data_IF_990270724876
#
_entry.id   IF_990270724876
#
_cell.length_a   1.000
_cell.length_b   1.000
_cell.length_c   1.000
_cell.angle_alpha   90.00
_cell.angle_beta   90.00
_cell.angle_gamma   90.00
#
_symmetry.space_group_name_H-M   'P 1'
#
loop_
_entity.id
_entity.type
_entity.pdbx_description
1 polymer ?
#
# COMPACT_ATOMS: atom_id res chain seq x y z
N UNK A 1 8.21 13.70 1.84
CA UNK A 1 8.28 12.59 1.11
C UNK A 1 7.29 12.33 -0.23
N UNK A 2 7.51 11.91 -0.93
CA UNK A 2 6.44 12.03 -2.17
C UNK A 2 5.95 10.20 -2.23
N UNK A 3 4.57 10.08 -2.03
CA UNK A 3 3.72 8.68 -2.60
C UNK A 3 2.96 9.03 -3.90
N UNK A 4 2.96 8.29 -4.84
CA UNK A 4 2.23 7.93 -5.53
C UNK A 4 2.12 6.64 -6.35
N UNK A 5 0.34 6.58 -6.32
CA UNK A 5 -0.28 5.23 -6.39
C UNK A 5 0.22 5.02 -8.14
N UNK A 6 0.57 3.78 -8.31
CA UNK A 6 0.68 3.22 -9.74
C UNK A 6 0.00 2.35 -10.35
N UNK A 7 -1.34 2.21 -9.36
CA UNK A 7 -2.67 1.08 -9.72
C UNK A 7 -2.11 -0.30 -8.54
N UNK A 8 -3.41 -1.25 -8.11
CA UNK A 8 -3.47 -2.06 -7.82
C UNK A 8 -2.98 -1.80 -6.71
N UNK A 9 -1.86 -2.78 -5.70
CA UNK A 9 -1.07 -1.96 -4.70
C UNK A 9 0.18 -1.79 -5.13
N UNK A 10 0.64 -1.30 -6.05
CA UNK A 10 1.70 -0.65 -6.63
C UNK A 10 1.57 1.06 -6.17
N UNK A 11 2.92 1.37 -5.60
CA UNK A 11 3.27 2.36 -4.97
C UNK A 11 4.99 2.77 -5.55
N UNK A 12 4.71 4.21 -5.57
CA UNK A 12 6.39 4.74 -5.61
C UNK A 12 6.47 5.74 -4.25
N UNK A 13 7.69 5.35 -3.33
CA UNK A 13 7.92 6.19 -2.59
C UNK A 13 8.86 6.66 -2.64
N UNK A 14 9.19 8.34 -2.84
CA UNK A 14 10.73 8.90 -2.93
C UNK A 14 11.00 9.90 -2.04
N UNK A 15 11.96 9.89 -1.73
CA UNK A 15 12.95 10.44 -0.66
C UNK A 15 14.23 11.04 -1.26
N UNK A 16 14.98 12.56 -1.30
CA UNK A 16 15.66 13.10 -1.29
C UNK A 16 16.41 12.54 -3.30
N UNK A 17 15.35 12.04 -3.85
CA UNK A 17 15.88 11.86 -5.10
C UNK A 17 15.63 9.95 -5.36
N UNK A 18 15.89 9.68 -4.94
CA UNK A 18 15.93 8.23 -4.18
C UNK A 18 14.38 7.58 -4.62
N UNK A 19 14.43 6.53 -5.36
CA UNK A 19 12.76 6.01 -5.39
C UNK A 19 12.90 4.62 -5.34
N UNK A 20 11.85 4.37 -4.05
CA UNK A 20 11.61 3.16 -3.79
C UNK A 20 10.01 2.55 -4.91
N UNK A 21 10.18 1.35 -5.53
CA UNK A 21 8.67 0.49 -5.99
C UNK A 21 8.49 -0.40 -5.21
N UNK A 22 7.06 -0.57 -4.47
CA UNK A 22 6.40 -1.18 -3.76
C UNK A 22 5.45 -2.20 -4.52
N UNK A 23 5.44 -3.43 -4.73
CA UNK A 23 4.47 -4.26 -5.30
C UNK A 23 4.38 -4.00 -7.01
N UNK A 24 5.26 -3.75 -7.73
CA UNK A 24 4.94 -3.69 -8.79
C UNK A 24 4.09 -5.30 -9.44
N UNK A 25 3.34 -5.16 -10.46
CA UNK A 25 2.00 -5.87 -10.78
C UNK A 25 1.98 -6.04 -12.42
N UNK A 26 1.72 -7.07 -12.67
CA UNK A 26 0.85 -8.01 -13.65
C UNK A 26 -0.44 -8.40 -13.47
N UNK A 27 -1.29 -7.19 -14.31
CA UNK A 27 -2.78 -7.49 -13.65
C UNK A 27 -3.64 -7.12 -15.24
N UNK A 28 -4.03 -8.08 -16.41
CA UNK A 28 -4.74 -7.88 -17.34
C UNK A 28 -5.73 -6.52 -17.52
N UNK A 29 -6.08 -6.36 -16.53
CA UNK A 29 -7.08 -5.03 -16.56
C UNK A 29 -6.60 -4.23 -16.53
N UNK A 30 -5.49 -3.59 -16.25
CA UNK A 30 -4.48 -2.40 -15.88
C UNK A 30 -3.84 -2.31 -17.19
N UNK A 31 -3.47 -0.92 -17.54
CA UNK A 31 -2.64 -0.92 -18.79
C UNK A 31 -1.05 -1.82 -18.52
N UNK A 32 -0.15 -2.06 -19.10
CA UNK A 32 0.77 -2.03 -18.69
C UNK A 32 1.76 -1.02 -17.90
N UNK A 33 2.50 -1.97 -16.77
CA UNK A 33 3.05 -1.25 -16.05
C UNK A 33 4.29 -0.91 -16.29
N UNK A 34 5.05 0.61 -16.41
CA UNK A 34 6.27 1.15 -17.04
C UNK A 34 6.79 2.15 -16.04
N UNK A 35 7.88 2.01 -15.37
CA UNK A 35 8.07 2.77 -14.43
C UNK A 35 9.93 2.83 -14.06
N UNK A 36 10.74 3.56 -13.37
CA UNK A 36 11.79 2.76 -12.95
C UNK A 36 11.93 3.13 -11.40
N UNK A 37 12.93 2.91 -11.00
CA UNK A 37 13.13 2.81 -9.67
C UNK A 37 14.66 2.50 -8.97
N UNK A 38 14.82 3.04 -8.19
CA UNK A 38 16.55 2.89 -7.79
C UNK A 38 16.81 1.58 -6.72
N UNK A 39 15.37 0.91 -6.24
CA UNK A 39 14.93 -0.02 -5.29
C UNK A 39 13.57 -1.01 -5.92
N UNK A 40 13.39 -2.00 -5.21
CA UNK A 40 12.30 -2.63 -6.11
C UNK A 40 12.19 -3.40 -4.19
N UNK A 41 10.50 -3.19 -3.56
CA UNK A 41 10.47 -4.18 -2.86
C UNK A 41 8.96 -5.11 -2.68
N UNK A 42 8.96 -5.90 -2.88
CA UNK A 42 7.70 -7.08 -2.83
C UNK A 42 7.12 -7.77 -1.69
N UNK A 43 6.09 -7.72 -1.58
CA UNK A 43 5.39 -8.04 -0.36
C UNK A 43 5.34 -9.86 -0.02
N UNK A 44 5.06 -9.84 -1.36
CA UNK A 44 4.78 -11.71 -1.56
C UNK A 44 4.92 -11.84 -3.53
N UNK A 45 5.40 -13.03 -3.74
CA UNK A 45 5.65 -13.81 -4.98
C UNK A 45 4.50 -14.11 -5.77
N UNK A 46 3.06 -13.25 -5.94
CA UNK A 46 2.10 -13.61 -6.66
C UNK A 46 2.76 -12.28 -7.64
N UNK A 47 2.32 -12.40 -9.21
CA UNK A 47 2.34 -11.72 -10.79
C UNK A 47 2.15 -10.61 -10.77
N UNK A 48 1.06 -10.51 -9.65
CA UNK A 48 0.14 -9.38 -9.38
C UNK A 48 1.03 -8.22 -8.30
N UNK A 49 2.44 -8.54 -7.54
CA UNK A 49 2.76 -7.78 -6.77
C UNK A 49 4.18 -8.10 -6.88
N UNK A 50 4.95 -8.87 -7.97
CA UNK A 50 6.41 -8.78 -8.18
C UNK A 50 6.78 -9.23 -9.40
N UNK A 51 6.17 -8.46 -10.29
CA UNK A 51 6.77 -8.28 -12.07
C UNK A 51 7.21 -7.07 -12.27
N UNK A 52 8.48 -7.57 -11.79
CA UNK A 52 9.89 -6.97 -11.36
C UNK A 52 10.42 -6.59 -12.85
N UNK A 53 10.11 -6.74 -13.74
CA UNK A 53 10.41 -6.92 -15.14
C UNK A 53 9.69 -5.60 -15.50
N UNK A 54 8.82 -5.11 -14.75
CA UNK A 54 7.68 -3.87 -15.25
C UNK A 54 8.66 -2.09 -14.88
N UNK A 55 9.43 -2.46 -14.23
CA UNK A 55 10.77 -1.75 -13.57
C UNK A 55 11.83 -1.69 -13.83
N UNK A 56 12.33 -0.03 -14.52
CA UNK A 56 13.45 -0.16 -15.20
C UNK A 56 14.54 0.18 -13.87
N UNK A 57 15.36 -0.47 -13.12
CA UNK A 57 16.13 -0.63 -12.28
C UNK A 57 17.53 0.12 -12.76
N UNK A 58 17.55 1.37 -12.05
CA UNK A 58 18.69 1.81 -11.95
C UNK A 58 19.40 1.92 -10.16
N UNK A 59 19.91 0.81 -9.89
CA UNK A 59 20.18 1.21 -8.59
C UNK A 59 21.72 2.38 -8.06
N UNK A 60 21.29 2.98 -7.37
CA UNK A 60 22.00 3.93 -6.91
C UNK A 60 22.51 3.69 -4.77
N UNK A 61 23.61 3.77 -4.32
CA UNK A 61 24.23 3.55 -3.78
C UNK A 61 23.43 5.12 -2.50
N UNK A 62 23.66 4.66 -1.42
CA UNK A 62 23.30 5.82 -0.35
C UNK A 62 21.56 6.17 0.05
N UNK A 63 20.81 5.09 -0.24
CA UNK A 63 19.34 4.62 0.18
C UNK A 63 18.79 6.00 1.33
N UNK A 64 18.19 7.09 1.42
CA UNK A 64 18.00 7.58 2.37
C UNK A 64 16.85 6.86 3.47
N UNK A 65 16.13 5.54 2.71
CA UNK A 65 15.36 4.84 3.72
C UNK A 65 15.96 3.73 4.42
N UNK A 66 15.33 4.16 5.92
CA UNK A 66 15.46 2.94 6.65
C UNK A 66 14.38 1.51 6.57
N UNK A 67 14.53 0.81 6.03
CA UNK A 67 13.46 -0.57 5.55
C UNK A 67 13.39 -1.49 6.95
N UNK A 68 12.59 -1.95 7.34
CA UNK A 68 11.81 -2.47 8.31
C UNK A 68 10.79 -3.72 7.72
N UNK A 69 10.76 -4.69 8.50
CA UNK A 69 9.53 -5.80 7.49
C UNK A 69 8.85 -6.35 8.49
N UNK A 70 7.58 -6.83 8.72
CA UNK A 70 6.59 -7.41 9.47
C UNK A 70 6.47 -8.52 9.27
N UNK A 71 6.50 -10.31 9.30
CA UNK A 71 6.05 -10.93 8.58
C UNK A 71 4.42 -11.13 8.89
N UNK A 72 3.51 -11.41 8.17
CA UNK A 72 2.09 -11.65 8.06
C UNK A 72 1.94 -12.59 7.31
N UNK A 73 0.52 -12.65 6.81
CA UNK A 73 -0.05 -14.21 6.26
C UNK A 73 -0.99 -13.39 5.13
N UNK A 74 -0.87 -13.60 4.08
CA UNK A 74 -1.93 -13.39 2.21
C UNK A 74 -3.29 -14.27 2.72
N UNK A 75 -3.65 -14.61 4.03
CA UNK A 75 -5.45 -15.34 4.03
C UNK A 75 -5.32 -15.48 6.14
N UNK A 76 -6.23 -15.46 6.21
CA UNK A 76 -6.77 -15.64 7.70
C UNK A 76 -5.99 -16.99 8.80
N UNK A 77 -5.61 -18.25 7.55
CA UNK A 77 -5.83 -19.08 8.02
C UNK A 77 -3.71 -19.92 8.39
N UNK A 78 -3.53 -18.90 8.25
CA UNK A 78 -2.00 -18.98 8.86
C UNK A 78 -0.86 -19.05 7.65
N UNK A 79 -1.50 -18.71 6.57
CA UNK A 79 -0.35 -18.62 5.20
C UNK A 79 -0.74 -20.65 4.08
N UNK A 80 -1.78 -21.35 4.84
CA UNK A 80 -2.49 -22.60 4.11
C UNK A 80 -2.93 -21.84 2.95
N UNK A 81 -3.62 -20.83 2.47
CA UNK A 81 -4.47 -20.74 1.52
C UNK A 81 -3.39 -20.27 0.06
N UNK A 82 -2.81 -19.15 0.51
CA UNK A 82 -2.05 -17.88 -0.13
C UNK A 82 -0.73 -17.41 -0.22
N UNK A 83 -0.10 -18.41 1.17
CA UNK A 83 0.76 -18.16 1.86
C UNK A 83 1.39 -16.91 2.72
N UNK A 84 2.50 -16.40 2.54
CA UNK A 84 3.30 -15.17 3.24
C UNK A 84 2.87 -14.21 2.80
N UNK A 85 2.77 -12.80 3.72
CA UNK A 85 2.85 -11.81 2.75
C UNK A 85 3.71 -10.75 4.17
N UNK A 86 4.53 -10.28 3.02
CA UNK A 86 5.72 -9.47 4.20
C UNK A 86 5.15 -7.69 4.19
N UNK A 87 5.11 -7.17 5.53
CA UNK A 87 4.80 -5.52 5.36
C UNK A 87 5.63 -4.97 5.82
N UNK A 88 5.83 -4.08 4.71
CA UNK A 88 7.26 -3.10 4.46
C UNK A 88 7.01 -1.72 5.43
N UNK A 89 8.03 -1.44 6.34
CA UNK A 89 8.00 0.24 7.14
C UNK A 89 9.13 0.62 6.38
N UNK A 90 8.75 1.81 5.44
CA UNK A 90 9.72 2.76 4.86
C UNK A 90 10.02 3.91 5.82
N UNK A 91 11.15 3.96 6.19
CA UNK A 91 11.32 5.05 7.45
C UNK A 91 12.47 6.49 6.58
N UNK A 92 12.37 7.65 6.29
CA UNK A 92 12.94 8.65 5.76
C UNK A 92 12.71 10.46 6.06
N UNK A 93 13.34 11.00 6.22
CA UNK A 93 13.00 12.23 6.84
C UNK A 93 12.15 12.95 8.04
N UNK A 94 12.14 11.97 9.27
CA UNK A 94 11.49 11.64 10.00
C UNK A 94 9.58 11.00 9.51
N UNK A 95 9.61 10.82 8.70
CA UNK A 95 8.28 10.20 8.37
C UNK A 95 8.27 8.95 8.29
N UNK A 96 7.21 7.89 8.23
CA UNK A 96 7.20 6.59 8.21
C UNK A 96 6.25 6.12 7.51
N UNK A 97 6.47 5.23 6.46
CA UNK A 97 5.27 4.99 5.68
C UNK A 97 5.05 3.31 5.62
N UNK A 98 3.65 2.47 5.89
CA UNK A 98 3.94 1.29 5.84
C UNK A 98 3.38 0.43 5.00
N UNK A 99 3.49 -0.28 4.08
CA UNK A 99 2.46 -0.74 3.22
C UNK A 99 2.06 -2.46 3.62
N UNK A 100 1.33 -2.79 3.92
CA UNK A 100 0.81 -4.09 4.14
C UNK A 100 0.90 -5.27 3.28
N UNK A 101 0.89 -4.83 2.02
CA UNK A 101 1.40 -5.90 0.84
C UNK A 101 -0.44 -6.23 1.03
N UNK A 102 -0.72 -7.71 0.73
CA UNK A 102 -1.81 -8.50 0.65
C UNK A 102 -2.04 -9.15 1.98
N UNK A 103 -2.14 -8.10 3.42
CA UNK A 103 -2.76 -8.78 4.68
C UNK A 103 -4.00 -9.28 4.42
N UNK A 104 -3.66 -10.64 4.87
CA UNK A 104 -5.17 -11.41 4.87
C UNK A 104 -5.77 -11.60 6.38
N UNK A 105 -5.16 -11.26 7.17
CA UNK A 105 -5.37 -11.08 8.35
C UNK A 105 -5.44 -9.96 9.47
N UNK A 106 -6.31 -10.25 10.73
CA UNK A 106 -6.28 -9.33 11.41
C UNK A 106 -4.59 -9.45 12.12
N UNK A 107 -3.84 -8.23 13.11
CA UNK A 107 -2.47 -8.36 12.99
C UNK A 107 -2.47 -8.40 14.50
N UNK A 108 -1.77 -9.48 15.13
CA UNK A 108 -1.38 -9.58 16.34
C UNK A 108 -0.60 -8.32 17.30
N UNK A 109 -0.55 -8.40 18.79
CA UNK A 109 -0.15 -7.18 19.35
C UNK A 109 1.54 -7.36 18.84
N UNK A 110 2.35 -7.97 18.60
CA UNK A 110 3.78 -8.18 17.91
C UNK A 110 3.78 -7.85 16.84
N UNK A 111 2.48 -8.15 15.92
CA UNK A 111 2.95 -7.39 14.39
C UNK A 111 2.31 -5.55 14.16
N UNK A 112 1.73 -5.63 15.46
CA UNK A 112 0.78 -4.29 15.49
C UNK A 112 1.93 -2.81 15.95
N UNK A 113 2.78 -4.05 17.08
CA UNK A 113 3.59 -2.97 17.55
C UNK A 113 4.72 -1.83 16.91
N UNK A 114 5.46 -2.40 15.98
CA UNK A 114 6.18 -1.76 14.63
C UNK A 114 5.12 -0.86 13.79
N UNK A 115 4.13 -1.37 13.81
CA UNK A 115 3.54 -0.54 12.60
C UNK A 115 2.74 1.12 13.22
N UNK A 116 2.19 0.93 14.57
CA UNK A 116 1.52 2.27 15.37
C UNK A 116 2.54 3.86 14.79
N UNK A 117 1.50 4.25 15.08
CA UNK A 117 1.62 5.81 14.83
C UNK A 117 2.22 5.95 13.77
N UNK A 118 2.26 5.26 12.75
CA UNK A 118 3.04 5.79 11.09
C UNK A 118 2.33 6.95 10.84
N UNK A 119 3.22 7.70 9.60
CA UNK A 119 2.51 8.59 8.93
C UNK A 119 1.36 8.37 8.11
N UNK A 120 1.57 7.40 7.32
CA UNK A 120 1.27 6.80 5.93
C UNK A 120 0.77 5.47 5.92
N UNK A 121 -0.36 4.67 5.99
CA UNK A 121 -0.83 3.50 5.91
C UNK A 121 -1.09 2.78 4.56
N UNK A 122 -0.60 2.25 3.84
CA UNK A 122 -0.77 1.78 2.34
C UNK A 122 -1.88 0.42 2.89
N UNK A 123 -3.37 0.67 2.71
CA UNK A 123 -4.17 -0.86 3.15
C UNK A 123 -4.88 -1.37 2.44
N UNK A 124 -4.98 -2.79 1.73
CA UNK A 124 -5.88 -3.28 1.24
C UNK A 124 -7.10 -3.39 1.82
N UNK A 125 -8.41 -2.86 0.89
CA UNK A 125 -9.80 -3.11 1.23
C UNK A 125 -10.76 -3.73 0.40
N UNK A 126 -9.95 -4.40 -0.61
CA UNK A 126 -10.86 -5.40 -1.49
C UNK A 126 -11.78 -6.29 -1.24
N UNK A 127 -10.98 -6.73 -0.19
CA UNK A 127 -11.41 -8.09 -0.08
C UNK A 127 -11.37 -9.46 -0.72
N UNK A 128 -12.00 -10.48 -0.43
CA UNK A 128 -11.53 -11.61 -1.17
C UNK A 128 -10.27 -12.31 -1.37
N UNK A 129 -9.38 -11.45 -1.87
CA UNK A 129 -8.03 -11.92 -1.39
C UNK A 129 -7.12 -11.54 -0.16
N UNK A 130 -8.06 -10.69 0.06
CA UNK A 130 -7.21 -9.67 1.33
C UNK A 130 -8.28 -9.35 2.22
N UNK A 131 -7.76 -8.51 3.55
CA UNK A 131 -8.88 -8.19 4.56
C UNK A 131 -9.94 -7.25 3.74
N UNK A 132 -10.93 -7.64 4.14
CA UNK A 132 -11.99 -6.56 3.69
C UNK A 132 -12.51 -5.22 4.21
N UNK A 133 -13.18 -4.22 3.92
CA UNK A 133 -13.42 -3.15 4.27
C UNK A 133 -13.67 -2.92 5.81
N UNK A 134 -14.52 -3.13 6.77
CA UNK A 134 -14.52 -3.83 7.90
C UNK A 134 -13.36 -4.06 8.61
N UNK A 135 -12.58 -5.24 8.61
CA UNK A 135 -11.36 -5.71 8.86
C UNK A 135 -10.08 -4.37 8.51
N UNK A 136 -10.28 -4.18 7.25
CA UNK A 136 -9.17 -3.26 7.28
C UNK A 136 -9.45 -1.62 8.19
N UNK A 137 -10.48 -1.34 8.12
CA UNK A 137 -10.95 -0.44 9.41
C UNK A 137 -10.63 -0.77 10.81
N UNK A 138 -10.88 -2.13 11.15
CA UNK A 138 -9.97 -2.48 12.38
C UNK A 138 -8.49 -2.43 12.94
N UNK A 139 -8.22 -2.78 11.63
CA UNK A 139 -6.25 -2.77 11.68
C UNK A 139 -5.94 -1.55 11.20
N UNK A 140 -6.57 -0.64 10.94
CA UNK A 140 -6.39 1.23 10.63
C UNK A 140 -6.33 1.43 11.96
N UNK A 141 -7.38 1.36 12.37
CA UNK A 141 -7.80 1.44 14.40
C UNK A 141 -6.73 1.42 15.23
N UNK A 142 -6.28 0.20 15.23
CA UNK A 142 -5.34 -0.53 15.92
C UNK A 142 -4.01 -0.05 15.65
N UNK A 143 -3.74 0.65 14.08
CA UNK A 143 -2.34 0.47 13.75
C UNK A 143 -1.78 2.35 14.61
N UNK A 144 -3.85 3.12 14.35
CA UNK A 144 -3.57 4.68 14.16
C UNK A 144 -2.67 5.55 13.30
N UNK A 145 -2.67 5.05 12.51
CA UNK A 145 -2.02 6.06 11.32
C UNK A 145 -2.10 7.80 11.18
N UNK A 146 -1.98 8.33 10.98
CA UNK A 146 -2.08 9.56 10.56
C UNK A 146 -2.65 9.99 8.98
N UNK A 147 -2.38 9.16 8.44
CA UNK A 147 -2.62 9.23 6.69
C UNK A 147 -3.10 7.93 6.81
N UNK A 148 -4.11 7.68 6.35
CA UNK A 148 -4.49 6.20 5.61
C UNK A 148 -4.70 5.99 3.81
N UNK A 149 -3.86 5.55 3.42
CA UNK A 149 -4.42 5.29 1.89
C UNK A 149 -4.62 3.88 1.59
N UNK A 150 -6.21 3.71 0.66
CA UNK A 150 -6.68 2.44 0.67
C UNK A 150 -5.75 1.94 -0.83
N UNK A 151 -5.61 0.42 -1.15
CA UNK A 151 -5.57 -0.07 -1.95
C UNK A 151 -5.77 -1.08 -2.25
N UNK A 152 -5.75 -2.46 -3.26
CA UNK A 152 -6.05 -3.42 -3.65
C UNK A 152 -7.45 -3.52 -3.93
N UNK A 153 -8.23 -2.53 -4.36
CA UNK A 153 -9.44 -2.74 -4.77
C UNK A 153 -9.89 -2.86 -6.25
N UNK A 154 -10.92 -2.76 -6.41
CA UNK A 154 -11.88 -2.49 -8.06
C UNK A 154 -11.84 -1.26 -7.85
N UNK A 155 -11.22 -0.80 -9.39
CA UNK A 155 -11.09 0.76 -9.97
C UNK A 155 -11.94 0.98 -11.13
N UNK A 156 -13.56 1.59 -11.29
CA UNK A 156 -13.86 1.56 -12.74
C UNK A 156 -13.95 -0.20 -13.61
N UNK A 157 -12.90 -0.27 -14.58
CA UNK A 157 -12.22 -1.81 -15.40
C UNK A 157 -11.21 -1.94 -14.62
N UNK A 158 -10.73 -1.64 -13.72
CA UNK A 158 -9.17 -2.12 -13.45
C UNK A 158 -9.26 -3.12 -12.28
N UNK A 159 -9.03 -3.83 -11.44
CA UNK A 159 -8.57 -4.54 -10.60
C UNK A 159 -9.42 -5.87 -10.90
N UNK A 160 -9.56 -6.79 -9.69
CA UNK A 160 -10.12 -8.22 -10.25
C UNK A 160 -11.93 -7.77 -10.06
N UNK A 161 -12.21 -8.64 -11.15
CA UNK A 161 -14.12 -8.36 -11.06
C UNK A 161 -14.61 -9.18 -9.45
N UNK A 162 -13.74 -9.69 -8.76
CA UNK A 162 -14.29 -10.19 -7.34
C UNK A 162 -13.80 -9.49 -6.20
N UNK A 163 -13.28 -8.69 -6.07
CA UNK A 163 -12.81 -7.77 -5.20
C UNK A 163 -13.55 -6.63 -4.85
N UNK A 164 -14.19 -6.00 -4.36
CA UNK A 164 -14.69 -4.74 -3.87
C UNK A 164 -14.25 -3.66 -4.15
N UNK A 165 -14.85 -2.49 -4.55
CA UNK A 165 -14.08 -1.15 -4.57
C UNK A 165 -14.08 0.12 -3.45
N UNK A 166 -13.35 0.82 -3.43
CA UNK A 166 -13.09 1.38 -1.96
C UNK A 166 -14.17 1.97 -1.70
N UNK A 167 -15.11 2.17 -2.14
CA UNK A 167 -16.66 2.97 -1.35
C UNK A 167 -16.76 2.22 -0.08
N UNK A 168 -17.03 0.86 0.17
CA UNK A 168 -17.20 0.58 1.15
C UNK A 168 -16.91 0.46 2.47
N UNK A 169 -15.13 0.63 1.97
CA UNK A 169 -14.10 1.45 3.27
C UNK A 169 -14.35 2.72 3.26
N UNK A 170 -14.92 3.78 2.36
CA UNK A 170 -14.59 5.16 2.44
C UNK A 170 -15.84 5.44 3.97
N UNK A 171 -16.69 4.56 3.29
CA UNK A 171 -18.08 4.80 4.20
C UNK A 171 -18.28 4.81 5.43
N UNK A 172 -17.05 3.57 6.23
CA UNK A 172 -16.58 3.73 7.76
C UNK A 172 -16.12 4.86 7.99
N UNK A 173 -15.78 6.32 7.36
CA UNK A 173 -15.25 7.61 7.38
C UNK A 173 -16.34 8.44 7.52
N UNK A 174 -16.05 9.02 8.16
CA UNK A 174 -16.38 10.90 8.08
C UNK A 174 -16.40 11.41 6.75
N UNK A 175 -17.44 12.03 5.40
CA UNK A 175 -16.88 12.21 4.78
C UNK A 175 -15.60 13.87 4.75
N UNK A 176 -16.00 14.46 5.87
CA UNK A 176 -14.95 15.40 5.79
C UNK A 176 -13.45 14.91 5.77
N UNK A 177 -13.28 13.34 6.23
CA UNK A 177 -11.91 13.28 6.57
C UNK A 177 -11.65 12.14 5.62
N UNK A 178 -12.36 12.54 4.18
CA UNK A 178 -12.14 11.69 3.26
C UNK A 178 -11.56 12.52 2.04
N UNK A 179 -10.54 12.60 1.50
CA UNK A 179 -9.85 13.40 0.64
C UNK A 179 -9.46 12.65 -0.48
N UNK A 180 -10.01 12.82 -1.54
CA UNK A 180 -10.28 12.10 -3.14
C UNK A 180 -9.31 13.38 -3.97
N UNK A 181 -8.14 12.94 -4.37
CA UNK A 181 -7.24 13.28 -5.34
C UNK A 181 -7.84 13.52 -6.49
N UNK A 182 -7.33 14.63 -7.45
CA UNK A 182 -7.20 14.93 -9.06
C UNK A 182 -6.02 14.16 -10.11
N UNK A 183 -4.71 14.08 -9.07
CA UNK A 183 -3.52 13.05 -8.97
C UNK A 183 -3.27 11.66 -8.75
N UNK A 184 -2.39 11.41 -9.06
CA UNK A 184 -2.12 9.68 -8.37
C UNK A 184 -0.93 9.94 -7.60
N UNK A 185 -0.72 11.25 -7.01
CA UNK A 185 0.51 11.41 -6.09
C UNK A 185 -0.07 12.01 -5.09
N UNK A 186 0.95 12.34 -3.90
CA UNK A 186 0.79 13.69 -3.27
C UNK A 186 1.98 14.15 -1.95
N UNK A 187 2.35 14.55 -1.28
CA UNK A 187 3.45 15.13 -0.90
C UNK A 187 2.97 14.75 0.64
N UNK A 188 3.62 13.44 1.46
CA UNK A 188 3.42 13.19 3.13
C UNK A 188 4.81 14.28 3.18
N UNK A 189 4.02 15.10 4.64
CA UNK A 189 4.69 16.32 5.26
C UNK A 189 4.60 15.95 6.50
N UNK A 190 4.76 16.26 7.31
CA UNK A 190 4.53 16.27 9.56
C UNK A 190 2.91 17.45 9.03
N UNK A 191 3.01 18.14 8.30
CA UNK A 191 1.79 19.01 7.93
C UNK A 191 0.42 18.19 7.26
N UNK A 192 0.68 17.47 6.60
CA UNK A 192 -0.09 16.69 5.91
C UNK A 192 -1.57 16.45 7.08
N UNK A 193 -2.73 16.60 6.72
CA UNK A 193 -3.70 16.58 7.62
C UNK A 193 -4.45 14.93 8.41
N UNK A 194 -4.54 14.52 8.72
CA UNK A 194 -5.07 13.26 8.81
C UNK A 194 -6.13 13.02 8.14
N UNK A 195 -6.44 11.54 7.71
CA UNK A 195 -7.94 11.35 6.84
C UNK A 195 -7.49 10.04 5.63
N UNK A 196 -8.50 9.85 4.79
CA UNK A 196 -8.16 9.19 4.42
C UNK A 196 -8.07 9.93 2.91
N UNK A 197 -6.43 9.70 2.30
CA UNK A 197 -6.29 10.34 1.01
C UNK A 197 -6.74 9.09 0.25
N UNK A 198 -7.15 9.31 -0.95
CA UNK A 198 -7.81 7.99 -2.05
C UNK A 198 -6.94 9.15 -3.05
N UNK A 199 -6.46 8.61 -3.89
CA UNK A 199 -5.23 9.12 -5.41
C UNK A 199 -6.19 8.48 -6.62
N UNK A 200 -6.10 9.39 -7.56
CA UNK A 200 -6.82 8.87 -8.50
C UNK A 200 -5.36 7.99 -9.50
N UNK A 201 -6.17 6.94 -9.81
CA UNK A 201 -5.22 6.33 -11.06
C UNK A 201 -5.26 6.57 -12.11
N UNK A 202 -3.92 7.10 -12.53
CA UNK A 202 -3.77 7.80 -13.98
C UNK A 202 -3.29 6.89 -15.04
N UNK A 203 -3.61 6.13 -15.37
CA UNK A 203 -2.94 5.34 -16.81
C UNK A 203 -2.73 5.67 -17.93
#
# INVERSE_FOLDING_TARGET
MKLTWLGHSCFAVESGGYRVVLDPYYVESYPPLHTSANEVLCSHHHRDHDFVEAVELTPRGGSPFTVETVQAFHDDQGGALRGTNTIHVLAAEGLRVVHLGDLGHELSGEQLAPLRSCDALLIPVGGFYTIDAETARRVADAIAPRVIVPMHYRHGSHGYDVIATAEDFLRLYPADEVHCLDGSSFELTPDTPRGVIVPRFIG
#
